data_IF_880850105466
#
_entry.id   IF_880850105466
#
_cell.length_a   1.000
_cell.length_b   1.000
_cell.length_c   1.000
_cell.angle_alpha   90.00
_cell.angle_beta   90.00
_cell.angle_gamma   90.00
#
_symmetry.space_group_name_H-M   'P 1'
#
loop_
_entity.id
_entity.type
_entity.pdbx_description
1 polymer ?
#
# COMPACT_ATOMS: atom_id res chain seq x y z
N UNK A 1 -49.92 17.76 15.47
CA UNK A 1 -49.42 16.29 15.32
C UNK A 1 -47.80 16.48 14.50
N UNK A 2 -48.08 18.02 13.77
CA UNK A 2 -46.78 17.76 12.80
C UNK A 2 -45.79 18.34 13.57
N UNK A 3 -46.00 18.88 14.81
CA UNK A 3 -45.21 19.23 15.31
C UNK A 3 -43.81 18.72 16.28
N UNK A 4 -45.09 17.26 16.48
CA UNK A 4 -44.31 16.31 17.69
C UNK A 4 -43.64 15.22 16.60
N UNK A 5 -43.77 14.90 15.44
CA UNK A 5 -43.35 13.96 14.25
C UNK A 5 -41.77 14.92 13.57
N UNK A 6 -41.81 16.14 13.67
CA UNK A 6 -40.52 16.77 13.83
C UNK A 6 -39.62 16.79 14.66
N UNK A 7 -39.81 17.17 15.57
CA UNK A 7 -39.50 16.83 17.32
C UNK A 7 -38.16 15.44 17.41
N UNK A 8 -39.62 14.44 16.92
CA UNK A 8 -38.72 12.83 17.14
C UNK A 8 -37.48 12.50 16.47
N UNK A 9 -38.38 13.28 14.97
CA UNK A 9 -37.18 12.92 13.58
C UNK A 9 -35.76 13.79 14.20
N UNK A 10 -35.76 15.17 14.94
CA UNK A 10 -34.57 15.62 15.27
C UNK A 10 -33.88 15.13 16.16
N UNK A 11 -34.10 14.27 17.18
CA UNK A 11 -33.71 13.75 18.25
C UNK A 11 -32.94 12.60 17.73
N UNK A 12 -33.72 11.83 16.52
CA UNK A 12 -32.99 10.75 16.15
C UNK A 12 -31.89 11.23 15.46
N UNK A 13 -31.94 12.20 14.82
CA UNK A 13 -31.05 12.93 13.51
C UNK A 13 -29.32 13.14 14.97
N UNK A 14 -30.15 13.97 15.58
CA UNK A 14 -28.80 14.01 16.85
C UNK A 14 -27.73 13.06 17.45
N UNK A 15 -29.17 11.47 17.94
CA UNK A 15 -28.66 10.22 18.51
C UNK A 15 -27.39 10.55 17.39
N UNK A 16 -27.63 9.77 16.43
CA UNK A 16 -26.69 9.41 15.28
C UNK A 16 -25.91 10.50 15.04
N UNK A 17 -25.72 11.49 14.88
CA UNK A 17 -24.79 12.27 14.78
C UNK A 17 -23.86 12.37 15.84
N UNK A 18 -24.14 12.26 17.30
CA UNK A 18 -23.64 11.81 18.61
C UNK A 18 -22.43 10.65 18.22
N UNK A 19 -22.90 9.38 18.40
CA UNK A 19 -22.26 8.16 17.72
C UNK A 19 -21.55 8.15 16.45
N UNK A 20 -21.58 8.63 15.73
CA UNK A 20 -20.78 9.21 14.62
C UNK A 20 -19.69 9.85 14.69
N UNK A 21 -19.98 10.63 15.36
CA UNK A 21 -18.91 12.01 16.27
C UNK A 21 -17.69 11.19 16.78
N UNK A 22 -18.20 10.37 17.83
CA UNK A 22 -17.62 9.61 19.43
C UNK A 22 -16.94 8.47 18.32
N UNK A 23 -17.60 7.48 17.05
CA UNK A 23 -16.98 6.53 15.92
C UNK A 23 -15.34 7.50 15.66
N UNK A 24 -15.94 8.35 14.91
CA UNK A 24 -14.72 9.04 14.33
C UNK A 24 -13.66 9.58 14.84
N UNK A 25 -13.87 9.73 16.14
CA UNK A 25 -12.73 10.85 16.92
C UNK A 25 -12.11 9.33 17.74
N UNK A 26 -12.55 8.59 17.59
CA UNK A 26 -11.61 7.47 17.93
C UNK A 26 -12.09 7.03 19.90
N UNK A 27 -12.75 8.01 20.61
CA UNK A 27 -13.02 8.36 22.02
C UNK A 27 -13.42 6.69 22.45
N UNK A 28 -14.98 6.30 21.51
CA UNK A 28 -15.72 5.04 21.90
C UNK A 28 -16.05 4.06 20.58
N UNK A 29 -15.97 3.20 21.10
CA UNK A 29 -15.82 1.92 20.00
C UNK A 29 -17.15 1.77 19.06
N UNK A 30 -17.26 1.68 17.87
CA UNK A 30 -18.77 1.13 16.94
C UNK A 30 -19.26 0.12 17.94
N UNK A 31 -18.73 -0.75 18.43
CA UNK A 31 -19.85 -1.96 19.44
C UNK A 31 -20.75 -1.52 20.67
N UNK A 32 -19.76 -0.39 21.12
CA UNK A 32 -20.56 0.06 22.38
C UNK A 32 -21.83 1.06 21.83
N UNK A 33 -21.06 2.07 21.09
CA UNK A 33 -22.30 2.98 20.29
C UNK A 33 -23.47 2.59 19.34
N UNK A 34 -23.18 1.13 18.94
CA UNK A 34 -24.24 0.59 18.59
C UNK A 34 -25.06 0.10 19.76
N UNK A 35 -25.17 -0.57 20.93
CA UNK A 35 -25.30 -0.73 21.41
C UNK A 35 -26.71 0.31 22.65
N UNK A 36 -25.93 1.08 22.99
CA UNK A 36 -25.77 2.65 23.87
C UNK A 36 -26.49 3.51 22.62
N UNK A 37 -27.08 3.10 21.08
CA UNK A 37 -27.61 3.74 20.32
C UNK A 37 -29.10 3.04 20.34
N UNK A 38 -29.18 1.65 20.51
CA UNK A 38 -30.35 0.99 20.79
C UNK A 38 -30.99 1.26 21.72
N UNK A 39 -30.12 1.13 23.10
CA UNK A 39 -31.18 0.91 24.38
C UNK A 39 -31.26 2.36 24.77
N UNK A 40 -31.25 3.71 24.26
CA UNK A 40 -31.25 4.81 24.81
C UNK A 40 -32.44 5.40 23.75
N UNK A 41 -32.95 4.54 23.33
CA UNK A 41 -34.39 4.92 22.14
C UNK A 41 -34.22 6.15 21.48
N UNK A 42 -33.12 5.84 21.28
CA UNK A 42 -32.47 7.20 20.04
C UNK A 42 -32.54 8.46 20.68
N UNK A 43 -32.23 8.78 21.93
CA UNK A 43 -31.93 9.82 22.37
C UNK A 43 -30.58 10.32 22.52
N UNK A 44 -30.48 11.35 22.08
CA UNK A 44 -28.64 11.74 22.40
C UNK A 44 -28.23 12.09 23.67
N UNK A 45 -29.28 12.70 24.40
CA UNK A 45 -28.73 12.94 26.06
C UNK A 45 -29.05 11.21 26.90
N UNK A 46 -30.15 10.54 26.60
CA UNK A 46 -29.92 9.16 27.20
C UNK A 46 -28.73 8.36 26.98
N UNK A 47 -28.41 8.72 25.48
CA UNK A 47 -27.37 8.11 24.60
C UNK A 47 -25.93 8.17 25.69
N UNK A 48 -25.78 9.51 26.06
CA UNK A 48 -24.38 10.46 26.25
C UNK A 48 -24.71 9.39 28.16
N UNK A 49 -25.90 9.77 28.63
CA UNK A 49 -25.84 9.33 29.86
C UNK A 49 -25.13 8.17 29.86
N UNK A 50 -26.01 7.23 29.22
CA UNK A 50 -25.53 5.73 29.19
C UNK A 50 -24.15 5.37 29.11
N UNK A 51 -23.51 5.93 27.85
CA UNK A 51 -21.94 6.02 27.89
C UNK A 51 -21.45 6.86 29.38
N UNK A 52 -21.79 7.65 30.03
CA UNK A 52 -20.61 7.70 31.24
C UNK A 52 -20.91 7.14 32.15
N UNK A 53 -22.36 6.12 32.46
CA UNK A 53 -22.30 5.67 33.71
C UNK A 53 -21.56 3.96 33.33
N UNK A 54 -21.77 3.75 31.96
CA UNK A 54 -20.86 2.74 31.52
C UNK A 54 -19.24 3.04 31.35
N UNK A 55 -18.75 4.28 32.27
CA UNK A 55 -17.38 4.30 32.11
C UNK A 55 -16.85 4.98 30.71
N UNK A 56 -17.40 4.35 29.82
CA UNK A 56 -16.86 4.93 28.49
C UNK A 56 -16.13 6.55 28.00
N UNK A 57 -17.72 7.40 28.81
CA UNK A 57 -16.83 8.73 28.46
C UNK A 57 -16.96 9.62 29.52
N UNK A 58 -15.82 10.66 30.17
CA UNK A 58 -15.98 11.38 31.31
C UNK A 58 -17.07 12.66 30.68
N UNK A 59 -17.50 13.28 32.39
CA UNK A 59 -18.37 14.20 32.60
C UNK A 59 -18.29 15.30 31.41
N UNK A 60 -16.66 15.76 31.72
CA UNK A 60 -15.61 16.84 30.43
C UNK A 60 -16.31 16.56 29.54
N UNK A 61 -15.90 15.30 28.57
CA UNK A 61 -15.75 14.51 27.28
C UNK A 61 -17.52 14.48 27.00
N UNK A 62 -18.42 14.06 27.39
CA UNK A 62 -19.59 13.88 26.99
C UNK A 62 -20.00 15.44 26.95
N UNK A 63 -19.60 16.37 27.94
CA UNK A 63 -20.11 17.92 27.17
C UNK A 63 -19.46 18.38 26.17
N UNK A 64 -18.34 18.00 26.20
CA UNK A 64 -17.75 18.59 24.81
C UNK A 64 -18.37 18.08 23.21
N UNK A 65 -18.49 16.18 23.81
CA UNK A 65 -19.30 15.84 22.67
C UNK A 65 -20.35 16.02 22.31
N UNK A 66 -21.54 16.78 22.95
CA UNK A 66 -23.07 17.12 23.33
C UNK A 66 -22.90 18.92 22.49
N UNK A 67 -21.84 19.82 22.70
CA UNK A 67 -21.16 20.95 22.01
C UNK A 67 -20.95 20.70 21.14
N UNK A 68 -20.18 19.92 20.69
CA UNK A 68 -19.67 18.98 19.10
C UNK A 68 -21.14 18.83 18.76
N UNK A 69 -21.87 18.13 18.94
CA UNK A 69 -23.33 17.77 18.17
C UNK A 69 -24.47 18.76 18.05
N UNK A 70 -24.12 20.24 18.54
CA UNK A 70 -25.39 21.57 18.97
C UNK A 70 -24.26 22.03 17.24
N UNK A 71 -23.01 22.39 17.41
CA UNK A 71 -22.19 22.82 16.03
C UNK A 71 -22.85 22.27 15.01
N UNK A 72 -22.35 20.52 15.19
CA UNK A 72 -23.02 20.29 13.50
C UNK A 72 -24.08 20.23 13.55
N UNK A 73 -25.18 20.86 14.32
CA UNK A 73 -26.36 20.64 13.78
C UNK A 73 -27.05 22.22 13.55
N UNK A 74 -26.11 23.22 13.63
CA UNK A 74 -26.37 24.38 13.59
C UNK A 74 -25.52 24.53 11.98
N UNK A 75 -24.72 23.71 11.61
CA UNK A 75 -24.48 23.72 10.12
C UNK A 75 -23.16 24.49 10.24
N UNK A 76 -22.58 24.81 11.30
CA UNK A 76 -21.16 25.60 11.67
C UNK A 76 -19.94 24.41 11.31
N UNK A 77 -20.30 23.19 11.56
CA UNK A 77 -19.38 21.72 11.67
C UNK A 77 -19.87 21.01 10.78
N UNK A 78 -19.10 20.18 10.21
CA UNK A 78 -19.50 19.23 9.36
C UNK A 78 -19.43 17.63 10.73
N UNK A 79 -19.90 16.37 10.47
CA UNK A 79 -19.15 15.58 11.33
C UNK A 79 -17.96 15.06 11.89
N UNK A 80 -17.37 15.13 11.07
CA UNK A 80 -15.62 14.81 10.59
C UNK A 80 -15.17 16.25 11.65
N UNK A 81 -14.94 17.09 10.98
CA UNK A 81 -14.55 18.36 11.69
C UNK A 81 -14.55 18.27 12.88
N UNK A 82 -16.04 17.99 13.06
CA UNK A 82 -16.35 18.19 14.73
C UNK A 82 -15.66 16.86 15.89
N UNK A 83 -15.72 15.84 14.87
CA UNK A 83 -14.90 14.36 15.42
C UNK A 83 -13.27 14.91 15.78
N UNK A 84 -12.61 15.63 14.98
CA UNK A 84 -11.74 15.92 15.02
C UNK A 84 -10.79 17.21 16.14
N UNK A 85 -12.10 17.94 16.05
CA UNK A 85 -11.94 19.10 17.15
C UNK A 85 -12.13 18.36 18.63
N UNK A 86 -13.11 17.43 18.59
CA UNK A 86 -13.50 16.69 19.85
C UNK A 86 -12.28 15.75 20.44
N UNK A 87 -11.57 15.01 19.27
CA UNK A 87 -10.46 14.20 19.58
C UNK A 87 -9.35 15.07 19.83
N UNK A 88 -9.22 16.34 19.68
CA UNK A 88 -8.01 17.25 19.94
C UNK A 88 -8.24 18.03 21.49
N UNK A 89 -9.86 18.11 21.82
CA UNK A 89 -9.92 18.52 22.83
C UNK A 89 -9.53 17.47 23.71
N UNK A 90 -10.09 15.93 24.19
CA UNK A 90 -10.02 14.94 24.36
C UNK A 90 -8.27 14.87 25.04
N UNK A 91 -7.27 14.75 23.43
CA UNK A 91 -6.03 14.87 24.12
C UNK A 91 -5.18 16.02 25.01
N UNK A 92 -5.73 16.99 24.76
CA UNK A 92 -4.98 17.85 25.59
C UNK A 92 -5.94 19.00 26.36
N UNK A 93 -6.69 18.12 27.09
CA UNK A 93 -8.12 17.95 27.75
C UNK A 93 -8.82 19.20 28.19
N UNK A 94 -8.97 19.98 27.08
CA UNK A 94 -9.32 21.34 26.45
C UNK A 94 -10.70 21.36 26.50
N UNK A 95 -11.87 22.51 26.75
CA UNK A 95 -13.30 22.75 26.80
C UNK A 95 -13.22 22.70 25.28
N UNK A 96 -14.45 21.87 24.75
CA UNK A 96 -14.56 22.12 23.15
C UNK A 96 -14.31 23.73 22.55
N UNK A 97 -14.91 24.47 22.88
CA UNK A 97 -15.48 25.91 22.81
C UNK A 97 -13.64 26.50 22.87
N UNK A 98 -12.57 26.22 23.76
CA UNK A 98 -11.43 26.64 23.58
C UNK A 98 -10.57 25.48 22.53
N UNK A 99 -10.74 24.35 22.38
CA UNK A 99 -10.40 23.65 21.48
C UNK A 99 -10.88 23.99 19.78
N UNK A 100 -11.65 24.70 19.73
CA UNK A 100 -12.30 25.65 18.57
C UNK A 100 -11.24 26.49 18.57
N UNK A 101 -11.16 27.39 19.87
CA UNK A 101 -9.98 29.40 19.28
C UNK A 101 -9.00 28.61 19.21
N UNK A 102 -8.37 27.71 20.03
CA UNK A 102 -6.60 27.35 20.10
C UNK A 102 -6.20 26.16 18.43
N UNK A 103 -5.58 27.30 17.53
CA UNK A 103 -4.69 26.71 16.53
C UNK A 103 -5.67 25.79 15.48
N UNK A 104 -6.47 25.39 15.92
CA UNK A 104 -7.20 24.28 14.79
C UNK A 104 -8.37 25.00 14.21
N UNK A 105 -8.99 25.90 14.88
CA UNK A 105 -10.00 26.88 14.18
C UNK A 105 -9.33 27.44 12.90
N UNK A 106 -8.50 27.93 13.33
CA UNK A 106 -7.59 28.79 12.69
C UNK A 106 -6.99 28.14 11.18
N UNK A 107 -7.14 26.51 11.67
CA UNK A 107 -6.48 25.88 10.39
C UNK A 107 -8.07 24.51 10.00
N UNK A 108 -8.99 25.00 10.22
CA UNK A 108 -9.98 24.37 10.21
C UNK A 108 -11.04 25.21 9.70
N UNK A 109 -11.28 26.54 9.93
CA UNK A 109 -12.46 27.76 9.05
C UNK A 109 -12.13 27.38 7.54
N UNK A 110 -11.06 26.73 7.38
CA UNK A 110 -11.35 26.45 5.66
C UNK A 110 -10.84 24.61 5.95
N UNK A 111 -11.83 24.24 5.45
CA UNK A 111 -11.58 22.75 4.56
C UNK A 111 -11.49 23.75 3.18
N UNK A 112 -10.15 23.82 2.94
CA UNK A 112 -10.06 24.28 1.75
C UNK A 112 -10.04 23.02 0.85
N UNK A 113 -11.25 22.74 0.27
CA UNK A 113 -10.97 21.21 -0.62
C UNK A 113 -9.89 21.47 -1.84
N UNK A 114 -9.23 22.42 -1.43
CA UNK A 114 -7.99 22.44 -2.81
C UNK A 114 -6.71 22.83 -1.98
N UNK A 115 -6.06 22.17 -0.83
CA UNK A 115 -5.09 22.47 -0.58
C UNK A 115 -3.80 22.50 -1.48
N UNK A 116 -4.04 21.62 -2.58
CA UNK A 116 -3.27 21.81 -3.63
C UNK A 116 -3.09 23.08 -4.60
N UNK A 117 -4.65 23.26 -4.76
CA UNK A 117 -4.95 24.81 -5.04
C UNK A 117 -3.76 26.10 -4.37
N UNK A 118 -4.45 25.92 -3.11
CA UNK A 118 -3.83 26.87 -2.36
C UNK A 118 -1.95 26.86 -2.43
N UNK A 119 -1.47 26.01 -2.47
CA UNK A 119 0.04 25.78 -2.90
C UNK A 119 0.60 26.28 -4.09
N UNK A 120 0.10 25.90 -5.33
CA UNK A 120 -0.14 26.68 -6.25
C UNK A 120 -0.32 28.21 -6.16
N UNK A 121 -1.31 28.33 -5.81
CA UNK A 121 -0.97 29.81 -5.54
C UNK A 121 -0.25 30.70 -4.78
N UNK A 122 0.34 29.78 -3.57
CA UNK A 122 1.06 30.88 -2.89
C UNK A 122 2.64 30.24 -3.39
N UNK A 123 2.99 29.46 -4.54
CA UNK A 123 3.74 29.22 -5.15
C UNK A 123 4.03 30.11 -6.35
N UNK A 124 2.94 30.29 -6.75
CA UNK A 124 2.67 31.63 -8.00
C UNK A 124 2.80 30.97 -9.04
N UNK A 125 2.14 29.83 -9.03
CA UNK A 125 2.44 29.10 -10.60
C UNK A 125 1.27 28.94 -11.23
N UNK A 126 -0.10 29.02 -10.75
CA UNK A 126 -1.66 29.68 -11.12
C UNK A 126 -1.91 30.76 -10.83
N UNK A 127 -2.25 31.64 -11.53
CA UNK A 127 -3.52 32.28 -11.18
C UNK A 127 -5.15 32.32 -10.34
N UNK A 128 -5.26 33.19 -9.34
CA UNK A 128 -6.45 33.03 -8.77
C UNK A 128 -7.81 32.66 -10.04
N UNK A 129 -8.07 32.96 -11.70
CA UNK A 129 -8.78 33.34 -12.35
C UNK A 129 -8.49 31.79 -12.77
N UNK A 130 -7.07 31.41 -13.51
CA UNK A 130 -6.97 30.02 -13.71
C UNK A 130 -7.08 28.87 -12.55
N UNK A 131 -7.21 28.87 -11.73
CA UNK A 131 -7.32 27.94 -10.35
C UNK A 131 -9.03 28.28 -10.12
N UNK A 132 -9.39 29.25 -10.28
CA UNK A 132 -10.95 29.24 -10.25
C UNK A 132 -12.11 28.07 -11.38
N UNK A 133 -11.36 28.73 -12.78
CA UNK A 133 -11.61 27.60 -13.72
C UNK A 133 -11.20 26.48 -13.72
N UNK A 134 -10.43 26.39 -13.46
CA UNK A 134 -9.47 24.42 -13.27
C UNK A 134 -10.64 23.73 -12.27
N UNK A 135 -11.28 24.83 -11.14
CA UNK A 135 -11.99 24.28 -10.04
C UNK A 135 -13.09 23.83 -10.45
N UNK A 136 -13.54 24.83 -11.13
CA UNK A 136 -15.07 24.61 -12.01
C UNK A 136 -15.19 23.16 -13.08
N UNK A 137 -13.63 22.86 -13.57
CA UNK A 137 -13.57 21.88 -14.60
C UNK A 137 -13.60 20.57 -14.31
N UNK A 138 -13.22 20.47 -12.88
CA UNK A 138 -12.76 19.60 -12.22
C UNK A 138 -14.12 18.88 -11.32
N UNK A 139 -15.13 20.09 -10.60
CA UNK A 139 -16.32 19.71 -10.18
C UNK A 139 -17.34 19.05 -11.63
N UNK A 140 -16.97 19.81 -12.53
CA UNK A 140 -18.33 19.53 -13.56
C UNK A 140 -17.69 18.22 -14.20
N UNK A 141 -16.39 17.78 -14.62
CA UNK A 141 -16.03 16.76 -14.99
C UNK A 141 -15.68 15.15 -13.96
N UNK A 142 -15.89 15.74 -12.67
CA UNK A 142 -15.56 14.68 -11.54
C UNK A 142 -14.19 13.80 -11.59
N UNK A 143 -13.21 15.22 -11.62
CA UNK A 143 -11.75 14.87 -11.93
C UNK A 143 -10.87 15.14 -11.09
N UNK A 144 -9.83 14.95 -10.10
CA UNK A 144 -8.78 16.13 -9.43
C UNK A 144 -8.69 17.47 -10.13
N UNK A 145 -7.91 18.55 -9.53
CA UNK A 145 -7.71 19.49 -9.62
C UNK A 145 -6.20 19.50 -10.32
N UNK A 146 -5.12 18.78 -10.17
CA UNK A 146 -3.84 18.21 -10.30
C UNK A 146 -4.23 17.82 -12.41
N UNK A 147 -5.50 16.73 -11.94
CA UNK A 147 -5.26 16.15 -13.66
C UNK A 147 -5.95 17.32 -14.42
N UNK A 148 -6.60 18.33 -14.24
CA UNK A 148 -7.14 19.62 -14.93
C UNK A 148 -6.13 20.50 -15.06
N UNK A 149 -5.31 20.46 -13.90
CA UNK A 149 -3.72 21.44 -14.50
C UNK A 149 -2.79 21.27 -15.12
N UNK A 150 -3.02 19.76 -15.17
CA UNK A 150 -2.02 18.77 -16.42
C UNK A 150 -2.44 18.78 -17.85
N UNK A 151 -3.72 18.55 -17.90
CA UNK A 151 -4.38 18.67 -19.16
C UNK A 151 -4.96 19.71 -19.95
N UNK A 152 -4.81 20.90 -19.10
CA UNK A 152 -4.82 22.57 -19.52
C UNK A 152 -3.17 22.63 -19.79
N UNK A 153 -2.02 22.06 -19.40
CA UNK A 153 -0.92 22.42 -19.28
C UNK A 153 -0.27 23.42 -18.76
N UNK A 154 -1.04 23.76 -17.95
CA UNK A 154 -0.54 25.01 -16.51
C UNK A 154 -0.05 24.86 -15.94
N UNK A 155 0.45 23.18 -15.32
CA UNK A 155 1.86 22.21 -14.51
C UNK A 155 2.08 21.36 -15.82
N UNK A 156 3.30 20.77 -14.99
CA UNK A 156 3.56 19.50 -15.42
C UNK A 156 3.52 18.59 -14.41
N UNK A 157 3.92 17.05 -14.63
CA UNK A 157 3.94 16.22 -13.81
C UNK A 157 5.21 16.03 -12.55
N UNK A 158 5.95 16.28 -13.16
CA UNK A 158 6.98 16.56 -12.08
C UNK A 158 6.86 17.46 -10.82
N UNK A 159 5.96 18.74 -11.14
CA UNK A 159 5.34 19.83 -10.71
C UNK A 159 4.49 19.33 -9.61
N UNK A 160 3.76 18.51 -10.34
CA UNK A 160 2.68 17.67 -9.49
C UNK A 160 3.02 16.88 -8.40
N UNK A 161 3.69 15.82 -8.76
CA UNK A 161 4.56 14.87 -8.06
C UNK A 161 5.12 15.91 -7.00
N UNK A 162 6.17 16.74 -6.77
CA UNK A 162 6.78 17.58 -5.75
C UNK A 162 5.62 18.43 -5.34
N UNK A 163 4.69 18.91 -5.69
CA UNK A 163 3.47 19.42 -4.80
C UNK A 163 2.62 18.53 -4.10
N UNK A 164 2.41 17.44 -4.26
CA UNK A 164 1.75 16.20 -3.69
C UNK A 164 2.77 15.78 -2.51
N UNK A 165 4.25 15.43 -2.13
CA UNK A 165 5.43 15.45 -1.68
C UNK A 165 5.19 16.16 -0.78
N UNK A 166 5.49 17.76 -1.08
CA UNK A 166 5.21 19.13 -0.17
C UNK A 166 3.75 18.89 0.77
N UNK A 167 2.99 18.76 0.31
CA UNK A 167 1.41 18.55 0.78
C UNK A 167 1.43 17.16 1.65
N UNK A 168 2.52 15.93 1.48
CA UNK A 168 2.60 15.09 2.64
C UNK A 168 2.90 15.65 3.63
N UNK A 169 4.43 16.20 3.42
CA UNK A 169 5.46 16.75 4.47
C UNK A 169 4.19 17.81 5.58
N UNK A 170 3.73 18.68 4.75
CA UNK A 170 2.49 19.88 5.74
C UNK A 170 1.92 19.11 6.38
N UNK A 171 0.79 17.82 6.23
CA UNK A 171 0.16 17.03 6.30
C UNK A 171 0.54 16.16 7.76
N UNK A 172 1.91 15.60 7.26
CA UNK A 172 2.48 14.99 8.83
C UNK A 172 3.18 16.54 9.05
N UNK A 173 2.89 17.66 9.35
CA UNK A 173 3.37 18.68 10.41
C UNK A 173 4.94 18.87 10.61
N UNK A 174 5.63 18.25 9.49
CA UNK A 174 7.27 18.40 9.08
C UNK A 174 7.31 20.02 8.38
N UNK A 175 6.69 20.38 7.88
CA UNK A 175 6.73 21.85 6.64
C UNK A 175 5.47 22.49 6.90
N UNK A 176 5.38 23.53 6.95
CA UNK A 176 4.52 24.62 7.16
C UNK A 176 4.20 24.91 5.15
N UNK A 177 3.16 25.44 5.21
CA UNK A 177 2.21 25.28 4.00
C UNK A 177 3.29 26.22 3.31
N UNK A 178 3.49 27.60 3.59
CA UNK A 178 4.42 29.05 3.45
C UNK A 178 5.99 28.20 2.88
N UNK A 179 6.62 27.88 3.81
CA UNK A 179 7.99 26.80 3.11
C UNK A 179 7.67 25.85 2.09
N UNK A 180 6.70 25.11 1.98
CA UNK A 180 6.42 24.30 0.99
C UNK A 180 5.70 25.21 -0.36
N UNK A 181 5.38 26.31 -0.32
CA UNK A 181 5.34 27.15 -1.95
C UNK A 181 7.05 27.61 -1.94
N UNK A 182 7.52 28.25 -0.93
CA UNK A 182 8.60 28.24 -1.55
C UNK A 182 10.03 27.29 -2.66
N UNK A 183 9.86 26.03 -1.50
CA UNK A 183 10.86 25.03 -2.10
C UNK A 183 10.11 24.75 -3.51
N UNK A 184 8.45 24.16 -3.79
CA UNK A 184 7.74 24.58 -4.87
C UNK A 184 7.94 25.16 -6.21
N UNK A 185 8.06 26.80 -5.70
CA UNK A 185 8.57 27.77 -6.92
C UNK A 185 9.97 27.23 -6.92
N UNK A 186 10.65 27.13 -6.20
CA UNK A 186 12.61 26.74 -6.24
C UNK A 186 12.64 25.67 -7.50
N UNK A 187 12.10 24.66 -7.04
CA UNK A 187 11.73 23.12 -7.88
C UNK A 187 11.00 23.85 -9.69
N UNK A 188 10.01 24.38 -9.42
CA UNK A 188 9.05 24.57 -10.77
C UNK A 188 9.84 25.91 -11.97
N UNK A 189 10.85 26.68 -10.61
CA UNK A 189 11.67 27.64 -11.70
C UNK A 189 12.92 26.51 -11.97
N UNK A 190 13.26 25.55 -11.64
CA UNK A 190 14.40 25.06 -12.15
C UNK A 190 16.00 24.94 -11.98
N UNK A 191 15.66 26.06 -10.37
CA UNK A 191 16.87 26.63 -9.17
C UNK A 191 17.32 25.16 -8.62
N UNK A 192 16.28 24.23 -8.50
CA UNK A 192 17.14 23.26 -7.75
C UNK A 192 16.05 21.94 -8.04
N UNK A 193 16.70 20.60 -7.36
CA UNK A 193 15.54 19.57 -7.31
C UNK A 193 14.90 19.57 -6.08
N UNK A 194 14.06 18.63 -5.99
CA UNK A 194 12.80 18.46 -4.95
C UNK A 194 13.75 18.34 -3.42
N UNK A 195 14.63 17.63 -3.35
CA UNK A 195 15.65 17.18 -2.63
C UNK A 195 16.95 17.48 -2.18
N UNK A 196 17.47 18.57 -3.17
CA UNK A 196 18.27 20.27 -2.96
C UNK A 196 17.66 21.03 -1.91
N UNK A 197 16.27 21.24 -2.63
CA UNK A 197 15.60 22.31 -1.85
C UNK A 197 14.91 22.53 -0.62
N UNK A 198 14.45 21.07 -0.24
CA UNK A 198 14.08 19.98 1.03
C UNK A 198 15.50 19.97 1.67
N UNK A 199 17.11 19.99 1.33
CA UNK A 199 17.83 19.79 1.81
C UNK A 199 18.60 21.11 2.65
N UNK A 200 18.07 22.17 1.85
CA UNK A 200 18.54 23.53 1.99
C UNK A 200 18.04 24.31 2.97
N UNK A 201 16.56 23.80 3.58
CA UNK A 201 15.55 23.81 4.56
C UNK A 201 16.36 22.90 6.17
N UNK A 202 17.21 22.28 6.03
CA UNK A 202 17.47 21.34 6.94
C UNK A 202 16.48 20.55 7.26
N UNK A 203 15.93 20.09 6.30
CA UNK A 203 14.52 18.87 6.07
C UNK A 203 15.49 17.55 4.86
N UNK A 204 16.65 17.37 5.84
CA UNK A 204 17.28 16.08 4.89
C UNK A 204 16.20 14.82 5.12
N UNK A 205 15.70 14.29 4.33
CA UNK A 205 15.30 13.00 4.05
C UNK A 205 16.51 12.25 4.84
N UNK A 206 16.10 12.13 5.94
CA UNK A 206 16.92 11.15 6.72
C UNK A 206 17.02 9.94 5.58
N UNK A 207 18.30 8.66 5.84
CA UNK A 207 18.67 7.72 5.47
C UNK A 207 17.71 6.30 5.80
N UNK A 208 16.22 6.50 5.82
CA UNK A 208 15.55 5.65 6.08
C UNK A 208 14.25 5.92 5.20
N UNK A 209 14.38 5.64 3.81
CA UNK A 209 13.75 5.22 2.60
C UNK A 209 13.81 3.18 2.81
N UNK A 210 14.15 2.90 3.53
CA UNK A 210 14.33 1.64 3.75
C UNK A 210 12.69 0.61 3.48
N UNK A 211 11.64 1.49 3.75
CA UNK A 211 10.41 1.27 2.90
C UNK A 211 9.85 1.87 1.96
N UNK A 212 9.86 1.14 0.61
CA UNK A 212 9.33 1.86 -0.54
C UNK A 212 7.69 2.63 -0.61
N UNK A 213 7.59 3.31 -0.50
CA UNK A 213 6.19 4.13 -0.77
C UNK A 213 5.19 3.21 -1.56
N UNK A 214 4.25 3.42 -0.81
CA UNK A 214 3.18 2.03 -1.39
C UNK A 214 2.55 2.36 -3.31
N UNK A 215 2.76 3.48 -3.89
CA UNK A 215 1.98 3.68 -4.96
C UNK A 215 3.21 3.24 -5.54
N UNK A 216 4.66 3.47 -5.41
CA UNK A 216 5.69 3.17 -6.06
C UNK A 216 5.83 1.69 -6.19
N UNK A 217 5.63 1.18 -5.27
CA UNK A 217 6.10 -0.61 -5.11
C UNK A 217 4.84 -1.24 -6.13
N UNK A 218 3.44 -0.15 -6.15
CA UNK A 218 2.45 -1.09 -6.76
C UNK A 218 2.63 -0.94 -8.46
N UNK A 219 3.23 0.46 -8.78
CA UNK A 219 3.15 0.74 -10.18
C UNK A 219 4.60 0.44 -10.78
N UNK A 220 5.80 -0.19 -9.96
CA UNK A 220 6.87 -0.52 -10.56
C UNK A 220 6.74 -2.29 -10.23
N UNK A 221 5.31 -2.80 -9.81
CA UNK A 221 4.90 -3.90 -9.98
C UNK A 221 4.07 -3.88 -11.20
N UNK A 222 3.94 -2.81 -11.93
CA UNK A 222 2.86 -3.16 -13.19
C UNK A 222 1.54 -2.73 -12.80
N UNK A 223 0.79 -2.90 -11.87
CA UNK A 223 -0.66 -2.99 -11.61
C UNK A 223 -1.10 -1.56 -11.29
N UNK A 224 -0.40 -0.43 -11.01
CA UNK A 224 -1.17 0.88 -11.38
C UNK A 224 -0.05 1.28 -11.82
N UNK A 225 -0.61 2.68 -13.01
CA UNK A 225 0.42 3.93 -13.82
C UNK A 225 0.69 4.45 -12.56
N UNK A 226 1.61 5.09 -12.61
CA UNK A 226 2.47 6.27 -11.95
C UNK A 226 1.50 7.14 -11.76
N UNK A 227 0.87 7.88 -12.77
CA UNK A 227 -0.32 8.78 -13.13
C UNK A 227 -1.64 8.44 -11.99
N UNK A 228 -1.82 7.38 -12.24
CA UNK A 228 -2.98 6.97 -11.51
C UNK A 228 -2.74 6.92 -9.49
N UNK A 229 -1.49 6.37 -9.26
CA UNK A 229 -0.88 6.89 -7.72
C UNK A 229 -1.05 8.47 -7.63
N UNK A 230 -0.43 9.11 -8.22
CA UNK A 230 -0.29 10.79 -8.23
C UNK A 230 -2.07 11.10 -8.16
N UNK A 231 -2.99 10.52 -8.64
CA UNK A 231 -4.60 11.16 -8.82
C UNK A 231 -4.95 10.50 -7.23
N UNK A 232 -4.01 9.25 -7.09
CA UNK A 232 -4.78 8.98 -5.87
C UNK A 232 -4.37 9.19 -4.63
N UNK A 233 -3.33 9.76 -4.79
CA UNK A 233 -2.60 10.36 -3.75
C UNK A 233 -2.89 11.87 -2.88
N UNK A 234 -3.62 12.49 -4.46
CA UNK A 234 -4.22 13.86 -4.45
C UNK A 234 -5.66 13.56 -3.80
N UNK A 235 -6.55 12.63 -4.21
CA UNK A 235 -7.35 12.31 -3.69
C UNK A 235 -7.26 11.92 -1.87
N UNK A 236 -6.60 11.11 -1.79
CA UNK A 236 -6.38 11.08 -0.34
C UNK A 236 -5.93 12.23 0.70
N UNK A 237 -5.38 13.21 -0.21
CA UNK A 237 -5.29 14.36 0.55
C UNK A 237 -6.16 15.39 0.93
N UNK A 238 -7.29 15.22 -0.41
CA UNK A 238 -8.23 16.20 -0.19
C UNK A 238 -9.28 15.66 0.60
N UNK A 239 -9.35 14.09 1.17
CA UNK A 239 -10.33 13.64 1.94
C UNK A 239 -9.84 12.64 3.22
N UNK A 240 -8.41 13.83 3.20
CA UNK A 240 -7.81 12.67 4.58
C UNK A 240 -7.59 11.20 4.75
N UNK A 241 -7.86 10.38 3.77
CA UNK A 241 -7.89 9.10 3.54
C UNK A 241 -6.65 8.66 3.51
N UNK A 242 -6.36 7.13 3.79
CA UNK A 242 -4.82 6.36 3.67
C UNK A 242 -4.78 6.13 2.64
N UNK A 243 -3.76 6.59 1.54
CA UNK A 243 -3.47 6.18 0.30
C UNK A 243 -4.13 4.69 -0.19
N UNK A 244 -3.39 3.51 0.58
CA UNK A 244 -4.17 2.19 0.27
C UNK A 244 -5.96 1.79 0.38
N UNK A 245 -6.11 2.93 1.08
CA UNK A 245 -7.92 2.81 0.98
C UNK A 245 -8.13 3.39 -0.03
N UNK A 246 -7.56 4.68 -0.35
CA UNK A 246 -7.83 4.99 -1.58
C UNK A 246 -7.70 4.81 -3.16
N UNK A 247 -6.96 3.67 -2.97
CA UNK A 247 -6.61 2.79 -4.14
C UNK A 247 -7.85 1.62 -3.95
N UNK A 248 -8.11 1.44 -3.06
CA UNK A 248 -8.95 0.15 -3.04
C UNK A 248 -10.58 0.71 -3.48
N UNK A 249 -10.99 2.17 -2.85
CA UNK A 249 -12.11 2.73 -3.55
C UNK A 249 -12.02 3.19 -4.48
N UNK A 250 -10.84 3.52 -5.47
CA UNK A 250 -11.00 4.00 -6.44
C UNK A 250 -10.92 2.88 -7.55
N UNK A 251 -10.67 1.67 -7.20
CA UNK A 251 -10.84 -0.19 -7.58
C UNK A 251 -9.32 -0.15 -8.68
N UNK A 252 -8.61 0.83 -8.18
CA UNK A 252 -7.40 0.48 -8.71
C UNK A 252 -6.64 -0.64 -8.29
N UNK A 253 -6.84 -1.00 -7.08
CA UNK A 253 -6.40 -2.31 -6.27
C UNK A 253 -7.59 -3.31 -5.71
N UNK A 254 -7.19 -4.30 -5.63
CA UNK A 254 -8.38 -5.43 -5.01
C UNK A 254 -7.37 -5.41 -3.36
N UNK A 255 -8.64 -5.51 -2.43
CA UNK A 255 -7.92 -5.68 -0.96
C UNK A 255 -6.52 -6.91 -0.82
N UNK A 256 -6.94 -7.99 -1.27
CA UNK A 256 -5.57 -9.22 -1.44
C UNK A 256 -4.69 -8.81 -1.87
N UNK A 257 -4.30 -7.72 -3.41
CA UNK A 257 -3.34 -7.23 -3.77
C UNK A 257 -2.98 -5.83 -2.41
N UNK A 258 -3.29 -5.31 -1.94
CA UNK A 258 -3.50 -4.22 -1.08
C UNK A 258 -2.65 -4.90 0.29
N UNK A 259 -3.28 -5.88 0.92
CA UNK A 259 -2.64 -6.23 1.97
C UNK A 259 -1.45 -6.94 1.13
N UNK A 260 -1.24 -8.06 0.26
CA UNK A 260 0.03 -8.25 0.27
C UNK A 260 1.07 -7.38 0.01
N UNK A 261 0.74 -5.79 -0.72
CA UNK A 261 1.87 -5.03 -0.90
C UNK A 261 2.32 -4.31 0.62
N UNK A 262 1.20 -3.90 1.50
CA UNK A 262 1.87 -4.01 2.62
C UNK A 262 2.92 -4.65 3.76
N UNK A 263 2.34 -5.92 3.53
CA UNK A 263 3.30 -7.19 3.85
C UNK A 263 4.46 -6.92 3.40
N UNK A 264 4.72 -6.66 1.94
CA UNK A 264 5.66 -6.82 0.99
C UNK A 264 6.84 -5.46 1.66
N UNK A 265 6.06 -4.35 1.59
CA UNK A 265 6.66 -2.88 1.87
C UNK A 265 7.46 -3.40 3.32
N UNK A 266 6.74 -4.16 4.56
CA UNK A 266 7.77 -4.50 5.23
C UNK A 266 8.51 -5.56 5.59
N UNK A 267 8.30 -6.51 4.43
CA UNK A 267 9.60 -7.50 4.64
C UNK A 267 10.90 -6.17 3.62
N UNK A 268 10.71 -5.77 2.97
CA UNK A 268 11.89 -5.03 2.11
C UNK A 268 12.53 -4.07 3.47
N UNK A 269 11.43 -3.48 4.17
CA UNK A 269 12.42 -2.52 5.10
C UNK A 269 13.31 -3.48 6.32
N UNK A 270 12.77 -4.42 6.23
CA UNK A 270 13.20 -5.48 7.60
C UNK A 270 14.60 -5.97 6.21
N UNK A 271 14.62 -6.05 5.27
CA UNK A 271 15.45 -6.44 4.34
C UNK A 271 15.63 -8.37 4.48
N UNK A 272 14.39 -8.70 4.45
CA UNK A 272 13.92 -9.80 3.64
C UNK A 272 13.90 -10.27 2.46
N UNK A 273 13.13 -8.99 1.65
CA UNK A 273 13.10 -9.00 0.48
C UNK A 273 13.39 -8.14 -0.42
N UNK A 274 14.15 -8.53 -1.70
CA UNK A 274 14.53 -6.98 -2.44
C UNK A 274 12.94 -6.56 -3.26
N UNK A 275 13.31 -5.36 -3.51
CA UNK A 275 12.44 -4.48 -4.35
C UNK A 275 11.72 -5.43 -5.92
N UNK A 276 12.60 -5.86 -6.30
CA UNK A 276 12.51 -6.63 -7.45
C UNK A 276 10.98 -8.30 -7.27
N UNK A 277 12.01 -8.46 -6.49
CA UNK A 277 11.08 -9.80 -6.15
C UNK A 277 9.98 -9.63 -5.34
N UNK A 278 9.86 -8.47 -4.96
CA UNK A 278 8.71 -7.92 -4.49
C UNK A 278 7.33 -7.55 -5.43
N UNK A 279 8.34 -6.97 -6.33
CA UNK A 279 7.26 -6.50 -7.86
C UNK A 279 7.03 -7.97 -8.25
N UNK A 280 7.44 -8.96 -8.33
CA UNK A 280 7.56 -10.45 -8.81
C UNK A 280 6.47 -10.98 -7.94
N UNK A 281 6.62 -10.99 -7.20
CA UNK A 281 5.45 -11.30 -6.04
C UNK A 281 4.00 -10.84 -6.08
N UNK A 282 4.38 -9.16 -6.06
CA UNK A 282 2.39 -8.57 -6.65
C UNK A 282 2.32 -9.17 -7.68
N UNK A 283 2.83 -9.53 -8.83
CA UNK A 283 2.66 -9.51 -10.54
C UNK A 283 2.01 -10.86 -9.82
N UNK A 284 2.51 -11.95 -9.11
CA UNK A 284 2.28 -13.22 -9.11
C UNK A 284 0.67 -13.32 -8.26
N UNK A 285 0.26 -12.84 -6.94
CA UNK A 285 -0.58 -12.48 -6.23
C UNK A 285 -1.51 -11.79 -7.38
N UNK A 286 -1.91 -10.97 -7.82
CA UNK A 286 -2.25 -10.46 -8.73
C UNK A 286 -3.07 -11.34 -9.86
N UNK A 287 -2.17 -12.32 -10.28
CA UNK A 287 -2.72 -12.84 -11.74
C UNK A 287 -2.96 -14.44 -11.37
N UNK A 288 -2.67 -14.88 -9.88
CA UNK A 288 -3.21 -16.43 -9.54
C UNK A 288 -4.22 -16.04 -8.61
N UNK A 289 -4.51 -14.44 -7.92
CA UNK A 289 -5.49 -14.28 -6.75
C UNK A 289 -5.97 -15.25 -5.91
N UNK A 290 -4.11 -15.78 -5.45
CA UNK A 290 -3.51 -16.10 -4.12
C UNK A 290 -3.47 -15.25 -2.97
N UNK A 291 -3.57 -15.72 -1.77
CA UNK A 291 -2.76 -15.12 -0.76
C UNK A 291 -1.34 -15.20 -1.56
N UNK A 292 -0.37 -14.11 -0.40
CA UNK A 292 0.78 -14.34 -0.07
C UNK A 292 1.58 -15.31 0.55
N UNK A 293 0.87 -15.17 0.95
CA UNK A 293 1.68 -16.70 2.34
C UNK A 293 1.66 -17.54 1.80
N UNK A 294 0.69 -18.11 1.13
CA UNK A 294 0.17 -19.80 0.06
C UNK A 294 1.77 -19.42 -0.91
N UNK A 295 1.50 -18.37 -1.81
CA UNK A 295 2.46 -17.88 -3.03
C UNK A 295 3.77 -18.01 -2.36
N UNK A 296 4.59 -17.79 -0.94
CA UNK A 296 5.59 -17.76 -0.53
C UNK A 296 5.99 -19.29 -0.03
N UNK A 297 4.88 -20.05 0.41
CA UNK A 297 5.21 -20.97 0.77
C UNK A 297 5.63 -22.25 -0.87
N UNK A 298 4.64 -22.03 -1.04
CA UNK A 298 4.90 -23.03 -2.73
C UNK A 298 6.46 -22.26 -3.21
N UNK A 299 6.71 -20.94 -3.17
CA UNK A 299 7.99 -20.56 -4.10
C UNK A 299 9.46 -21.36 -3.12
N UNK A 300 8.77 -21.39 -1.64
CA UNK A 300 9.91 -22.11 -0.55
C UNK A 300 10.24 -23.57 -0.86
N UNK A 301 9.19 -24.32 -1.11
CA UNK A 301 9.08 -25.64 -1.48
C UNK A 301 9.65 -25.98 -2.68
N UNK A 302 9.22 -24.77 -3.19
CA UNK A 302 10.12 -25.23 -5.13
C UNK A 302 11.19 -24.75 -5.07
N UNK A 303 11.93 -23.82 -4.29
CA UNK A 303 13.54 -23.52 -4.12
C UNK A 303 14.08 -24.68 -3.42
N UNK A 304 13.32 -25.08 -2.46
CA UNK A 304 14.34 -26.55 -1.73
C UNK A 304 14.34 -27.71 -2.65
N UNK A 305 13.14 -27.98 -2.96
CA UNK A 305 13.52 -29.53 -4.08
C UNK A 305 14.52 -28.49 -5.56
N UNK A 306 14.22 -27.81 -5.92
CA UNK A 306 15.17 -27.46 -6.76
C UNK A 306 17.08 -27.75 -6.47
N UNK A 307 16.89 -27.03 -4.88
CA UNK A 307 18.11 -27.15 -4.29
C UNK A 307 18.32 -28.93 -4.62
N UNK A 308 17.79 -29.88 -3.57
CA UNK A 308 17.89 -30.84 -3.65
C UNK A 308 18.06 -31.76 -4.94
N UNK A 309 17.51 -31.11 -6.37
CA UNK A 309 17.68 -31.64 -7.70
C UNK A 309 18.82 -31.51 -7.71
N UNK A 310 19.80 -30.48 -8.12
CA UNK A 310 20.83 -29.55 -7.85
C UNK A 310 21.70 -30.54 -7.39
N UNK A 311 21.76 -30.99 -6.14
CA UNK A 311 22.43 -31.41 -5.21
C UNK A 311 22.45 -32.81 -5.90
N UNK A 312 21.21 -33.60 -6.21
CA UNK A 312 21.54 -34.89 -6.69
C UNK A 312 22.46 -35.19 -7.61
N UNK A 313 21.92 -34.76 -8.87
CA UNK A 313 22.51 -34.39 -10.27
C UNK A 313 23.60 -33.96 -9.76
N UNK A 314 24.45 -33.21 -8.65
CA UNK A 314 26.21 -33.27 -8.76
C UNK A 314 26.25 -31.97 -9.27
N UNK A 315 25.20 -31.03 -10.01
CA UNK A 315 25.37 -30.16 -10.39
C UNK A 315 25.93 -28.72 -9.14
N UNK A 316 25.64 -29.00 -8.15
CA UNK A 316 25.82 -28.43 -7.28
C UNK A 316 26.39 -29.08 -5.88
N UNK A 317 27.60 -28.72 -5.00
CA UNK A 317 28.22 -29.53 -3.90
C UNK A 317 27.82 -29.06 -2.28
N UNK A 318 27.90 -29.44 -1.67
CA UNK A 318 27.51 -29.10 0.08
C UNK A 318 28.58 -28.18 0.45
N UNK A 319 29.70 -27.81 -0.35
CA UNK A 319 30.52 -26.57 -0.37
C UNK A 319 30.36 -25.94 -0.71
N UNK A 320 29.54 -25.60 -1.89
CA UNK A 320 29.45 -24.61 -2.66
C UNK A 320 28.15 -24.08 -2.25
N UNK A 321 27.20 -24.27 -1.63
CA UNK A 321 26.36 -24.30 -1.15
C UNK A 321 26.45 -23.43 -0.01
N UNK A 322 27.62 -24.04 1.12
CA UNK A 322 27.54 -23.64 2.10
C UNK A 322 28.64 -22.23 2.12
N UNK A 323 29.31 -21.81 0.77
CA UNK A 323 30.10 -20.78 0.43
C UNK A 323 28.82 -19.41 0.02
N UNK A 324 27.76 -20.03 -0.74
CA UNK A 324 27.03 -19.05 -1.30
C UNK A 324 26.25 -18.53 -0.04
N UNK A 325 25.89 -19.77 0.66
CA UNK A 325 25.43 -19.09 1.81
C UNK A 325 26.18 -18.23 3.10
N UNK A 326 27.25 -18.45 3.00
CA UNK A 326 28.20 -17.76 4.29
C UNK A 326 28.47 -16.15 3.24
N UNK A 327 28.57 -16.11 2.20
CA UNK A 327 29.17 -14.81 0.95
C UNK A 327 28.25 -13.75 0.88
N UNK A 328 26.96 -14.43 1.44
CA UNK A 328 25.86 -13.72 0.61
C UNK A 328 24.68 -13.33 1.71
N UNK A 329 25.14 -14.44 3.35
CA UNK A 329 24.65 -13.93 4.29
C UNK A 329 24.38 -12.28 4.80
N UNK A 330 24.90 -11.26 4.29
CA UNK A 330 24.66 -10.10 4.32
C UNK A 330 23.30 -9.49 3.59
N UNK A 331 22.92 -9.92 2.42
CA UNK A 331 22.26 -9.51 1.69
C UNK A 331 21.06 -10.38 1.71
N UNK A 332 19.53 -10.38 1.40
CA UNK A 332 18.65 -10.70 1.13
C UNK A 332 18.40 -11.55 0.22
N UNK A 333 19.69 -12.14 -0.07
CA UNK A 333 19.72 -13.15 -0.89
C UNK A 333 19.78 -14.74 -1.10
N UNK A 334 18.80 -14.84 -1.88
CA UNK A 334 18.22 -16.23 -1.37
C UNK A 334 19.84 -17.36 -2.04
N UNK A 335 20.06 -18.81 -1.41
CA UNK A 335 21.01 -19.26 -1.84
C UNK A 335 21.02 -19.47 -3.30
N UNK A 336 20.17 -19.90 -4.07
CA UNK A 336 20.18 -19.93 -5.52
C UNK A 336 20.42 -18.95 -6.13
N UNK A 337 19.96 -17.95 -6.08
CA UNK A 337 20.62 -16.64 -6.55
C UNK A 337 22.23 -16.24 -6.24
N UNK A 338 22.47 -16.37 -5.27
CA UNK A 338 23.78 -16.47 -4.49
C UNK A 338 24.84 -17.57 -5.31
N UNK A 339 24.30 -18.58 -5.99
CA UNK A 339 24.91 -19.83 -6.49
C UNK A 339 25.00 -19.45 -8.32
N UNK A 340 24.32 -18.54 -8.87
CA UNK A 340 23.99 -18.33 -9.79
C UNK A 340 25.03 -16.58 -10.11
N UNK A 341 25.45 -15.95 -9.11
CA UNK A 341 26.17 -14.97 -8.91
C UNK A 341 27.73 -15.16 -8.77
N UNK A 342 27.92 -16.71 -7.85
CA UNK A 342 29.28 -16.75 -8.02
C UNK A 342 29.58 -17.71 -8.95
N UNK A 343 28.67 -17.33 -10.32
CA UNK A 343 29.31 -18.42 -11.43
C UNK A 343 29.26 -19.94 -11.48
N UNK A 344 28.80 -19.97 -10.42
CA UNK A 344 28.41 -21.98 -10.23
C UNK A 344 27.42 -22.26 -10.53
N UNK A 345 26.09 -21.66 -10.95
CA UNK A 345 25.14 -22.07 -11.88
C UNK A 345 25.04 -21.02 -12.73
N UNK A 346 24.87 -21.42 -14.42
CA UNK A 346 24.10 -20.72 -15.02
C UNK A 346 22.51 -20.57 -14.88
N UNK A 347 22.15 -19.08 -15.26
CA UNK A 347 20.92 -18.90 -15.48
C UNK A 347 19.83 -19.56 -16.33
N UNK A 348 20.78 -20.62 -17.27
CA UNK A 348 19.46 -21.40 -18.37
C UNK A 348 19.74 -22.73 -17.13
N UNK A 349 20.29 -23.53 -16.40
CA UNK A 349 20.76 -24.38 -16.27
C UNK A 349 19.51 -24.38 -14.99
N UNK A 350 19.08 -23.05 -14.17
CA UNK A 350 18.30 -22.68 -13.08
C UNK A 350 17.23 -22.97 -13.71
N UNK A 351 16.81 -22.15 -14.99
CA UNK A 351 15.57 -22.31 -15.56
C UNK A 351 14.75 -24.00 -15.88
N UNK A 352 15.96 -24.60 -16.44
CA UNK A 352 15.58 -25.99 -16.68
C UNK A 352 15.31 -26.82 -15.39
N UNK A 353 16.15 -26.45 -14.63
CA UNK A 353 15.78 -26.87 -13.47
C UNK A 353 14.16 -26.76 -12.57
N UNK A 354 14.35 -25.32 -12.58
CA UNK A 354 12.08 -25.19 -12.34
C UNK A 354 11.28 -25.81 -13.22
N UNK A 355 11.55 -25.94 -14.12
CA UNK A 355 11.22 -27.06 -15.13
C UNK A 355 10.69 -28.30 -15.11
N UNK A 356 12.05 -29.01 -14.81
CA UNK A 356 12.35 -30.05 -14.55
C UNK A 356 11.38 -30.39 -13.40
N UNK A 357 11.62 -29.82 -12.14
CA UNK A 357 10.65 -29.87 -10.59
C UNK A 357 9.58 -29.45 -11.12
N UNK A 358 8.89 -28.36 -11.69
CA UNK A 358 7.64 -28.47 -12.28
C UNK A 358 6.92 -29.88 -13.23
N UNK A 359 7.29 -30.46 -13.93
CA UNK A 359 7.36 -31.74 -14.52
C UNK A 359 6.99 -32.45 -13.73
N UNK A 360 8.13 -32.64 -12.48
CA UNK A 360 7.58 -34.04 -11.61
C UNK A 360 6.77 -33.54 -10.71
N UNK A 361 5.94 -32.34 -10.32
CA UNK A 361 4.95 -32.15 -9.55
C UNK A 361 3.98 -32.67 -10.66
N UNK A 362 3.73 -32.34 -12.00
CA UNK A 362 2.46 -32.37 -12.70
C UNK A 362 2.36 -33.93 -12.91
N UNK A 363 3.49 -34.67 -11.91
CA UNK A 363 3.80 -36.19 -12.72
C UNK A 363 4.29 -36.55 -13.89
N UNK A 364 4.26 -35.89 -14.95
CA UNK A 364 4.61 -36.21 -15.95
C UNK A 364 6.33 -37.07 -16.20
N UNK A 365 7.31 -36.40 -15.38
CA UNK A 365 8.58 -37.20 -15.19
C UNK A 365 8.30 -37.41 -13.61
N UNK A 366 9.62 -38.85 -13.94
CA UNK A 366 9.99 -39.12 -12.33
C UNK A 366 11.52 -38.34 -11.88
N UNK A 367 11.06 -38.23 -11.01
CA UNK A 367 12.75 -37.62 -10.00
C UNK A 367 13.81 -38.22 -10.28
N UNK A 368 14.15 -39.07 -10.77
CA UNK A 368 15.28 -39.74 -11.02
C UNK A 368 15.35 -39.19 -12.40
N UNK A 369 15.05 -39.34 -13.50
CA UNK A 369 14.88 -39.14 -14.71
C UNK A 369 15.14 -37.44 -14.99
N UNK A 370 14.66 -36.72 -13.95
CA UNK A 370 14.80 -35.29 -13.66
C UNK A 370 16.23 -34.91 -13.48
N UNK A 371 16.79 -35.93 -12.56
CA UNK A 371 17.98 -35.68 -11.76
C UNK A 371 18.67 -36.11 -13.08
N UNK A 372 18.90 -37.19 -14.05
CA UNK A 372 19.65 -37.14 -15.23
C UNK A 372 19.42 -36.26 -16.41
N UNK A 373 18.45 -35.86 -16.68
CA UNK A 373 18.00 -34.52 -17.96
C UNK A 373 19.24 -33.67 -17.14
N UNK A 374 18.83 -32.55 -15.71
CA UNK A 374 19.57 -31.71 -15.48
C UNK A 374 21.52 -31.89 -15.00
N UNK A 375 22.06 -33.17 -15.22
CA UNK A 375 23.31 -33.62 -15.31
C UNK A 375 23.36 -33.73 -16.55
N UNK A 376 22.81 -34.26 -17.27
CA UNK A 376 23.32 -33.96 -19.00
C UNK A 376 23.01 -32.55 -19.97
N UNK A 377 21.93 -31.76 -19.46
CA UNK A 377 21.86 -30.61 -20.00
C UNK A 377 23.38 -30.04 -19.00
N UNK A 378 24.17 -29.88 -17.85
CA UNK A 378 25.41 -29.65 -17.38
C UNK A 378 26.56 -30.12 -18.20
N UNK A 379 26.57 -31.20 -18.75
CA UNK A 379 27.39 -31.85 -19.64
C UNK A 379 27.32 -31.57 -21.02
N UNK A 380 26.66 -31.24 -21.41
CA UNK A 380 26.45 -30.54 -22.80
C UNK A 380 26.06 -29.64 -23.23
N UNK A 381 25.50 -29.31 -22.92
CA UNK A 381 24.91 -27.80 -23.01
C UNK A 381 23.59 -27.71 -23.89
N UNK A 382 23.38 -28.84 -23.50
CA UNK A 382 21.76 -28.76 -24.87
C UNK A 382 20.73 -28.41 -24.01
N UNK A 383 19.38 -27.94 -24.51
CA UNK A 383 17.95 -27.67 -24.03
C UNK A 383 17.67 -28.76 -23.12
N UNK A 384 16.92 -28.62 -22.52
CA UNK A 384 15.80 -29.32 -21.89
C UNK A 384 15.08 -30.52 -22.52
N UNK A 385 14.59 -30.26 -23.32
CA UNK A 385 13.40 -30.95 -24.15
C UNK A 385 14.48 -32.34 -24.96
N UNK A 386 15.51 -31.75 -25.64
CA UNK A 386 16.30 -32.85 -26.19
C UNK A 386 16.93 -33.26 -25.16
N UNK A 387 17.49 -32.89 -24.25
CA UNK A 387 18.02 -34.49 -22.82
C UNK A 387 16.60 -34.58 -22.20
N UNK A 388 15.79 -34.54 -21.90
CA UNK A 388 14.12 -35.53 -21.36
C UNK A 388 14.02 -36.14 -22.61
N UNK A 389 14.28 -36.10 -24.03
CA UNK A 389 14.07 -37.47 -24.81
C UNK A 389 15.50 -37.90 -25.23
N UNK A 390 16.13 -37.74 -25.19
CA UNK A 390 17.78 -38.73 -24.84
C UNK A 390 17.33 -39.24 -24.02
N UNK A 391 17.93 -38.67 -22.38
CA UNK A 391 17.60 -39.92 -21.06
C UNK A 391 16.08 -40.29 -21.07
N UNK A 392 15.41 -40.29 -21.88
CA UNK A 392 14.11 -41.34 -21.98
C UNK A 392 14.43 -42.78 -22.78
N UNK A 393 14.98 -42.13 -24.10
CA UNK A 393 15.53 -43.24 -24.88
C UNK A 393 16.78 -44.00 -24.37
N UNK A 394 17.91 -43.67 -23.40
CA UNK A 394 18.62 -44.14 -22.83
C UNK A 394 18.12 -45.25 -22.00
N UNK A 395 16.96 -44.74 -20.80
CA UNK A 395 16.43 -45.79 -19.94
C UNK A 395 15.51 -46.88 -20.65
N UNK A 396 14.76 -46.46 -21.50
CA UNK A 396 14.34 -47.66 -22.35
C UNK A 396 14.96 -48.63 -23.26
N UNK A 397 16.06 -48.06 -23.85
CA UNK A 397 17.52 -48.83 -24.24
C UNK A 397 17.60 -49.85 -22.87
N UNK A 398 18.31 -49.40 -21.53
CA UNK A 398 18.83 -50.13 -20.67
C UNK A 398 17.64 -51.16 -20.65
N UNK A 399 16.62 -51.08 -20.71
CA UNK A 399 15.13 -52.11 -20.39
C UNK A 399 15.27 -53.58 -21.83
N UNK A 400 15.80 -52.65 -22.64
CA UNK A 400 15.98 -53.92 -23.68
C UNK A 400 17.40 -54.36 -23.41
N UNK A 401 18.16 -53.94 -22.99
CA UNK A 401 19.54 -54.42 -22.66
C UNK A 401 19.86 -55.51 -21.45
N UNK A 402 18.21 -55.37 -20.68
CA UNK A 402 18.25 -56.15 -19.12
C UNK A 402 17.33 -57.29 -19.85
N UNK A 403 17.24 -57.90 -20.98
CA UNK A 403 16.13 -58.50 -21.37
C UNK A 403 15.04 -59.01 -20.35
N UNK A 404 14.42 -58.18 -20.26
CA UNK A 404 12.54 -57.71 -19.54
C UNK A 404 12.19 -57.26 -20.89
N UNK A 405 11.55 -58.29 -21.71
CA UNK A 405 10.23 -58.17 -23.01
C UNK A 405 9.14 -57.55 -22.38
N UNK A 406 8.92 -56.00 -22.94
CA UNK A 406 7.80 -55.65 -23.11
C UNK A 406 6.18 -56.33 -23.48
N UNK A 407 5.87 -57.26 -22.60
CA UNK A 407 4.58 -57.88 -22.69
C UNK A 407 3.56 -56.68 -22.35
N UNK A 408 2.94 -56.25 -24.24
CA UNK A 408 1.75 -56.12 -23.51
C UNK A 408 1.01 -54.51 -23.69
N UNK A 409 0.97 -53.70 -24.74
CA UNK A 409 0.21 -52.27 -24.86
C UNK A 409 -0.76 -53.10 -25.03
N UNK A 410 -1.72 -52.12 -24.00
CA UNK A 410 -3.30 -52.61 -23.65
C UNK A 410 -3.94 -51.18 -22.97
#
# INVERSE_FOLDING_TARGET
MQSLKNSDQKRIKRASILGQVLTTAGIVDVEVISETYTSSERDPEEMGRMLLHGGFLADADLRASMEAVKEVESKNLTPDQAAYALKFAYDNCLPFGAALESTIMQAISVVNPNLLGELFLAAHLVSEFQLAVAMDQARDCGVTLGRVLLLTQIITVPILEAAVELLRMVRDQQLLLNSAADVLKEVAFGKATLEEALRSIGLENSEEETRPKLGALLAGAGLIADFDAINAAEIGLETCKPIGQVFHECGLVTALVLRAALKLQNMIESALVTAQQAFDLLRQVHNLQLPLEDLMKELGQLKAKMLSLLMQSGAVTQEEVSKAAGFYAGEATDVLTALVQSETLTPQLMRDTARCVSLVEGGKIKWELATMAILYCRRTGVDLQDALTRVQTESTNRMHVLGLSPAMAG
#
